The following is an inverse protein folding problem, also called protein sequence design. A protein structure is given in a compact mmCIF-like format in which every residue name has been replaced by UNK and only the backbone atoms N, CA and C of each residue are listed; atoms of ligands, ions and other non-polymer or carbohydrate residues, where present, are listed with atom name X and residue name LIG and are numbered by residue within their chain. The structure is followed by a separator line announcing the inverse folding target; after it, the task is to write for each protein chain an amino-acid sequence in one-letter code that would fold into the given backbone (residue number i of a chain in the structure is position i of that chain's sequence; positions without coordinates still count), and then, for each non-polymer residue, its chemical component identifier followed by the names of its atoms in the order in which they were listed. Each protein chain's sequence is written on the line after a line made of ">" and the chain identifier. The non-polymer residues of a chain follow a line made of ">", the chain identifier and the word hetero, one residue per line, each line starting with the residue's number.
data_IF_886542473926
#
_entry.id   IF_886542473926
#
_cell.length_a   1.000
_cell.length_b   1.000
_cell.length_c   1.000
_cell.angle_alpha   90.00
_cell.angle_beta   90.00
_cell.angle_gamma   90.00
#
_symmetry.space_group_name_H-M   'P 1'
#
loop_
_entity.id
_entity.type
_entity.pdbx_description
1 polymer ?
#
# COMPACT_ATOMS: atom_id res chain seq x y z
N UNK A 1 -13.39 19.02 37.40
CA UNK A 1 -13.20 17.98 36.79
C UNK A 1 -14.00 18.15 35.24
N UNK A 2 -13.17 17.51 34.38
CA UNK A 2 -13.17 18.05 32.79
C UNK A 2 -13.82 16.61 32.69
N UNK A 3 -15.24 16.54 31.94
CA UNK A 3 -16.13 15.54 31.45
C UNK A 3 -15.89 14.87 30.02
N UNK A 4 -16.05 14.14 29.75
CA UNK A 4 -15.02 13.35 28.91
C UNK A 4 -17.01 14.07 27.90
N UNK A 5 -16.56 14.70 26.69
CA UNK A 5 -17.73 14.69 25.44
C UNK A 5 -18.61 13.62 25.50
N UNK A 6 -19.85 13.80 24.99
CA UNK A 6 -21.40 12.80 24.95
C UNK A 6 -20.84 11.83 23.47
N UNK A 7 -19.92 13.04 22.56
CA UNK A 7 -19.80 12.11 21.45
C UNK A 7 -18.53 12.26 21.05
N UNK A 8 -17.58 11.80 20.00
CA UNK A 8 -16.42 11.91 19.53
C UNK A 8 -16.98 11.80 17.75
N UNK A 9 -16.53 12.92 17.18
CA UNK A 9 -17.34 13.00 15.36
C UNK A 9 -15.67 12.95 15.04
N UNK A 10 -15.28 11.78 14.16
CA UNK A 10 -14.52 11.34 13.94
C UNK A 10 -14.56 11.68 11.77
N UNK A 11 -13.33 12.11 11.14
CA UNK A 11 -13.70 12.56 9.76
C UNK A 11 -13.07 11.66 8.52
N UNK A 12 -13.74 10.35 9.42
CA UNK A 12 -13.15 8.99 8.49
C UNK A 12 -14.46 8.24 8.38
N UNK A 13 -14.44 6.99 7.39
CA UNK A 13 -15.22 5.68 7.40
C UNK A 13 -15.25 4.91 8.15
N UNK A 14 -16.21 4.65 8.90
CA UNK A 14 -16.52 3.85 9.90
C UNK A 14 -15.24 2.00 10.00
N UNK A 15 -15.61 1.79 8.68
CA UNK A 15 -14.70 0.80 8.50
C UNK A 15 -13.00 0.77 8.71
N UNK A 16 -12.95 1.84 8.44
CA UNK A 16 -11.58 2.57 8.74
C UNK A 16 -10.71 2.97 9.97
N UNK A 17 -12.25 3.21 11.06
CA UNK A 17 -12.10 3.37 12.12
C UNK A 17 -11.66 2.37 13.18
N UNK A 18 -13.25 1.29 12.98
CA UNK A 18 -12.75 -0.49 13.06
C UNK A 18 -11.70 -0.67 13.04
N UNK A 19 -10.90 -0.83 11.76
CA UNK A 19 -9.40 -1.20 11.64
C UNK A 19 -8.72 -0.98 12.14
N UNK A 20 -8.45 0.63 12.61
CA UNK A 20 -7.39 1.34 13.47
C UNK A 20 -7.81 1.01 15.41
N UNK A 21 -9.24 0.40 15.16
CA UNK A 21 -9.20 0.00 16.72
C UNK A 21 -8.69 -0.78 17.21
N UNK A 22 -9.11 -1.86 15.81
CA UNK A 22 -8.54 -3.46 16.32
C UNK A 22 -7.43 -3.92 16.20
N UNK A 23 -6.33 -2.88 15.19
CA UNK A 23 -4.86 -2.77 15.20
C UNK A 23 -4.22 -1.89 15.89
N UNK A 24 -4.60 -0.91 16.89
CA UNK A 24 -3.88 0.34 17.49
C UNK A 24 -4.04 0.09 19.01
N UNK A 25 -3.32 -0.45 20.04
CA UNK A 25 -3.63 -0.51 21.40
C UNK A 25 -3.46 1.01 22.09
N UNK A 26 -2.49 2.10 21.44
CA UNK A 26 -2.65 2.99 22.05
C UNK A 26 -3.92 3.48 21.97
N UNK A 27 -4.93 3.24 20.84
CA UNK A 27 -6.27 4.22 20.57
C UNK A 27 -7.14 3.06 21.00
N UNK A 28 -7.40 2.09 21.55
CA UNK A 28 -7.88 0.83 22.15
C UNK A 28 -7.77 1.44 23.93
N UNK A 29 -6.26 1.66 24.02
CA UNK A 29 -5.89 2.34 25.68
C UNK A 29 -6.87 3.50 25.95
N UNK A 30 -6.49 4.20 24.77
CA UNK A 30 -7.65 6.03 25.08
C UNK A 30 -8.91 5.88 25.08
N UNK A 31 -9.36 4.85 24.46
CA UNK A 31 -11.14 4.73 24.23
C UNK A 31 -11.60 4.09 25.25
N UNK A 32 -10.71 3.05 26.15
CA UNK A 32 -11.73 2.15 26.80
C UNK A 32 -12.45 2.26 27.74
N UNK A 33 -12.30 3.17 28.19
CA UNK A 33 -13.32 3.98 29.55
C UNK A 33 -14.27 5.12 28.50
N UNK A 34 -14.37 5.38 27.51
CA UNK A 34 -15.52 6.32 26.57
C UNK A 34 -16.80 5.94 27.00
N UNK A 35 -17.92 6.15 28.00
CA UNK A 35 -19.10 5.91 27.10
C UNK A 35 -19.82 6.63 26.27
N UNK A 36 -18.74 7.43 25.89
CA UNK A 36 -20.02 8.11 24.90
C UNK A 36 -20.19 7.27 23.59
N UNK A 37 -20.80 8.20 22.47
CA UNK A 37 -20.60 8.02 20.90
C UNK A 37 -20.14 8.42 20.49
N UNK A 38 -19.71 7.53 19.08
CA UNK A 38 -18.59 7.38 18.06
C UNK A 38 -19.35 7.78 16.79
N UNK A 39 -19.39 8.93 16.54
CA UNK A 39 -19.65 9.00 15.06
C UNK A 39 -18.63 9.16 13.95
N UNK A 40 -19.15 8.64 12.38
CA UNK A 40 -18.66 9.01 11.27
C UNK A 40 -19.09 10.10 10.29
N UNK A 41 -18.74 11.49 10.28
CA UNK A 41 -18.88 12.10 9.68
C UNK A 41 -17.84 13.11 9.00
N UNK A 42 -17.43 13.62 7.74
CA UNK A 42 -16.96 15.09 7.44
C UNK A 42 -17.66 15.98 7.99
N UNK A 43 -17.77 16.76 9.09
CA UNK A 43 -17.28 17.98 9.44
C UNK A 43 -18.19 19.09 8.10
N UNK A 44 -19.38 19.95 7.49
CA UNK A 44 -19.90 20.64 6.85
C UNK A 44 -19.01 21.25 6.22
N UNK A 45 -17.80 21.63 6.21
CA UNK A 45 -16.88 23.01 5.77
C UNK A 45 -16.38 22.57 4.60
N UNK A 46 -16.31 23.17 3.51
CA UNK A 46 -16.42 23.02 2.24
C UNK A 46 -15.01 22.29 1.37
N UNK A 47 -13.77 22.95 2.44
CA UNK A 47 -12.29 22.51 2.47
C UNK A 47 -12.37 20.53 2.56
N UNK A 48 -13.34 20.38 3.76
CA UNK A 48 -13.47 19.02 4.35
C UNK A 48 -13.81 18.34 3.57
N UNK A 49 -15.33 18.84 2.44
CA UNK A 49 -16.10 18.06 1.78
C UNK A 49 -15.11 17.86 0.27
N UNK A 50 -14.23 18.54 0.22
CA UNK A 50 -13.21 18.51 -0.61
C UNK A 50 -12.38 17.02 -0.76
N UNK A 51 -12.34 16.80 0.58
CA UNK A 51 -11.30 15.34 1.16
C UNK A 51 -12.40 14.56 0.72
N UNK A 52 -13.65 14.70 0.57
CA UNK A 52 -14.52 13.44 -0.05
C UNK A 52 -14.28 12.66 -1.22
N UNK A 53 -13.61 13.71 -2.23
CA UNK A 53 -12.90 13.08 -3.68
C UNK A 53 -11.75 12.85 -3.82
N UNK A 54 -11.29 12.78 -2.38
CA UNK A 54 -10.03 11.80 -2.56
C UNK A 54 -10.08 10.80 -2.04
N UNK A 55 -9.61 9.90 -2.75
CA UNK A 55 -10.06 8.13 -2.34
C UNK A 55 -8.38 7.99 -0.75
N UNK A 56 -8.52 8.55 0.65
CA UNK A 56 -7.41 7.89 1.13
C UNK A 56 -8.29 6.70 1.97
N UNK A 57 -7.05 5.92 1.20
CA UNK A 57 -6.63 4.36 2.29
C UNK A 57 -6.26 4.27 3.51
N UNK A 58 -7.12 4.39 4.56
CA UNK A 58 -6.43 4.05 6.45
C UNK A 58 -5.77 3.09 6.65
N UNK A 59 -6.33 1.98 5.36
CA UNK A 59 -5.57 0.99 5.67
C UNK A 59 -4.14 0.58 5.22
N UNK A 60 -3.18 -0.28 5.92
CA UNK A 60 -1.96 -0.34 4.95
C UNK A 60 -1.70 -1.32 3.71
N UNK A 61 -1.37 -1.33 2.75
CA UNK A 61 -1.52 -2.55 1.54
C UNK A 61 -0.17 -2.99 2.01
N UNK A 62 0.85 -2.77 2.69
CA UNK A 62 1.60 -3.38 3.03
C UNK A 62 1.80 -4.07 4.40
N UNK A 63 2.27 -5.26 4.99
CA UNK A 63 2.61 -5.88 5.96
C UNK A 63 4.20 -6.03 6.59
N UNK A 64 4.03 -5.84 7.71
CA UNK A 64 5.42 -6.28 8.22
C UNK A 64 5.82 -7.31 8.45
N UNK A 65 4.67 -8.44 8.36
CA UNK A 65 5.28 -9.77 8.46
C UNK A 65 4.61 -10.46 6.99
N UNK A 66 5.25 -11.76 7.14
CA UNK A 66 4.49 -12.64 5.38
C UNK A 66 3.54 -12.55 5.34
N UNK A 67 2.57 -12.61 4.28
CA UNK A 67 1.14 -12.77 4.33
C UNK A 67 1.22 -13.80 3.82
N UNK A 68 0.10 -14.79 3.78
CA UNK A 68 -0.70 -15.66 2.92
C UNK A 68 -0.82 -15.45 1.45
N UNK A 69 0.26 -16.32 0.92
CA UNK A 69 0.22 -15.44 -0.68
C UNK A 69 1.12 -16.05 -1.16
N UNK A 70 1.76 -16.37 -2.58
CA UNK A 70 3.12 -16.59 -3.21
C UNK A 70 4.24 -15.85 -2.67
N UNK A 71 5.61 -16.42 -2.48
CA UNK A 71 6.79 -15.74 -2.49
C UNK A 71 7.30 -15.37 -3.68
N UNK A 72 7.10 -14.34 -4.36
CA UNK A 72 7.97 -13.72 -5.46
C UNK A 72 9.28 -13.39 -5.55
N UNK A 73 10.63 -13.63 -6.08
CA UNK A 73 11.42 -13.28 -6.49
C UNK A 73 11.71 -12.45 -7.35
N UNK A 74 12.15 -11.18 -7.42
CA UNK A 74 12.56 -10.81 -8.47
C UNK A 74 13.84 -10.10 -8.52
N UNK A 75 14.73 -10.14 -9.77
CA UNK A 75 15.92 -9.84 -10.10
C UNK A 75 16.05 -8.69 -11.74
N UNK A 76 16.41 -7.51 -11.85
CA UNK A 76 16.33 -6.76 -13.17
C UNK A 76 18.39 -6.55 -13.57
N UNK A 77 18.56 -7.14 -14.69
CA UNK A 77 20.00 -6.80 -15.05
C UNK A 77 19.87 -5.57 -15.64
N UNK A 78 20.49 -3.70 -15.27
CA UNK A 78 20.76 -3.02 -16.14
C UNK A 78 21.60 -3.30 -17.60
N UNK A 79 22.33 -4.23 -17.28
CA UNK A 79 23.43 -4.15 -18.48
C UNK A 79 22.53 -4.98 -19.48
N UNK A 80 21.96 -5.97 -19.29
CA UNK A 80 21.09 -6.07 -20.40
C UNK A 80 19.72 -6.11 -20.60
N UNK A 81 19.00 -5.19 -19.54
CA UNK A 81 17.47 -4.99 -19.92
C UNK A 81 16.90 -6.35 -19.22
N UNK A 82 17.04 -7.40 -19.31
CA UNK A 82 16.50 -8.48 -18.61
C UNK A 82 15.91 -8.25 -16.98
N UNK A 83 14.34 -8.50 -16.64
CA UNK A 83 13.85 -8.53 -15.60
C UNK A 83 13.24 -10.13 -15.68
N UNK A 84 13.54 -10.52 -14.21
CA UNK A 84 12.96 -12.24 -13.84
C UNK A 84 12.13 -11.87 -12.77
N UNK A 85 11.13 -12.27 -12.97
CA UNK A 85 10.05 -12.58 -12.20
C UNK A 85 10.16 -13.66 -11.66
N UNK A 86 10.70 -14.59 -10.69
CA UNK A 86 10.24 -16.28 -10.71
C UNK A 86 9.47 -16.24 -8.99
N UNK A 87 8.63 -17.69 -8.95
CA UNK A 87 7.76 -17.64 -8.06
C UNK A 87 7.55 -19.14 -7.89
N UNK A 88 7.21 -19.93 -6.62
CA UNK A 88 6.90 -21.57 -6.60
C UNK A 88 5.83 -21.98 -6.73
N UNK A 89 5.26 -22.40 -7.66
CA UNK A 89 3.90 -22.87 -7.66
C UNK A 89 4.08 -24.37 -7.42
N UNK A 90 3.29 -25.08 -6.25
CA UNK A 90 3.19 -26.33 -5.70
C UNK A 90 5.14 -26.62 -5.28
N UNK A 91 5.42 -27.39 -6.63
CA UNK A 91 6.70 -27.97 -6.17
C UNK A 91 7.50 -27.44 -7.30
N UNK A 92 7.30 -26.72 -8.77
CA UNK A 92 7.56 -26.52 -9.68
C UNK A 92 8.04 -24.90 -9.53
N UNK A 93 9.03 -24.79 -10.20
CA UNK A 93 9.63 -23.27 -10.44
C UNK A 93 9.05 -22.44 -11.66
N UNK A 94 8.13 -21.13 -11.38
CA UNK A 94 7.64 -20.53 -12.63
C UNK A 94 8.78 -19.51 -12.93
N UNK A 95 8.70 -19.05 -14.47
CA UNK A 95 9.85 -17.75 -14.26
C UNK A 95 8.84 -16.81 -15.37
N UNK A 96 8.79 -15.79 -14.97
CA UNK A 96 8.76 -14.84 -16.18
C UNK A 96 9.17 -13.79 -16.49
N UNK A 97 9.56 -13.67 -17.59
CA UNK A 97 10.94 -13.00 -18.61
C UNK A 97 10.45 -11.91 -18.37
N UNK A 98 10.63 -10.40 -18.59
CA UNK A 98 10.58 -9.32 -19.01
C UNK A 98 11.50 -8.51 -19.59
N UNK A 99 11.41 -7.39 -20.44
CA UNK A 99 12.54 -6.97 -20.71
C UNK A 99 12.83 -5.54 -20.90
N UNK A 100 13.31 -4.53 -20.04
CA UNK A 100 13.39 -2.83 -20.04
C UNK A 100 14.28 -2.18 -20.97
N UNK A 101 14.40 -0.83 -21.27
CA UNK A 101 15.09 -0.73 -21.51
C UNK A 101 15.82 0.60 -20.27
N UNK A 102 17.12 1.38 -20.53
CA UNK A 102 17.30 2.39 -19.81
C UNK A 102 18.31 2.06 -18.33
N UNK A 103 17.83 2.45 -17.69
CA UNK A 103 18.84 2.54 -16.29
C UNK A 103 18.31 0.67 -15.31
N UNK A 104 19.46 0.17 -14.61
CA UNK A 104 18.95 -0.87 -13.81
C UNK A 104 17.65 -0.20 -13.17
N UNK A 105 17.88 0.58 -12.60
CA UNK A 105 16.89 0.66 -11.19
C UNK A 105 15.08 0.94 -11.84
N UNK A 106 15.27 0.85 -13.47
CA UNK A 106 13.82 1.15 -14.49
C UNK A 106 13.65 0.09 -14.55
N UNK A 107 14.64 -1.60 -14.89
CA UNK A 107 14.80 -2.70 -14.86
C UNK A 107 14.02 -3.38 -13.75
N UNK A 108 14.61 -2.94 -12.84
CA UNK A 108 14.16 -3.28 -11.32
C UNK A 108 12.65 -3.18 -11.46
N UNK A 109 12.37 -2.16 -11.27
CA UNK A 109 11.23 -1.61 -10.96
C UNK A 109 10.10 -2.07 -12.03
N UNK A 110 10.25 -2.16 -13.46
CA UNK A 110 9.97 -2.92 -14.40
C UNK A 110 9.39 -4.29 -13.81
N UNK A 111 10.47 -4.90 -13.38
CA UNK A 111 10.29 -6.90 -12.61
C UNK A 111 9.08 -6.54 -11.66
N UNK A 112 9.17 -5.59 -10.95
CA UNK A 112 8.05 -6.11 -9.52
C UNK A 112 6.79 -5.10 -10.09
N UNK A 113 6.86 -4.05 -10.74
CA UNK A 113 5.23 -4.02 -11.23
C UNK A 113 4.63 -4.74 -12.17
N UNK A 114 5.73 -6.35 -13.12
CA UNK A 114 5.20 -7.35 -13.64
C UNK A 114 4.92 -8.12 -12.53
N UNK A 115 5.21 -8.33 -11.70
CA UNK A 115 4.76 -8.92 -10.34
C UNK A 115 3.36 -8.79 -9.74
N UNK A 116 3.56 -7.59 -9.49
CA UNK A 116 2.03 -7.03 -9.20
C UNK A 116 0.98 -6.79 -9.95
N UNK A 117 1.11 -6.87 -11.19
CA UNK A 117 0.68 -7.14 -12.24
C UNK A 117 -0.15 -9.03 -12.53
N UNK A 118 1.06 -9.49 -12.46
CA UNK A 118 0.60 -11.10 -12.24
C UNK A 118 -0.22 -11.13 -10.99
N UNK A 119 0.14 -11.01 -10.14
CA UNK A 119 -0.66 -11.49 -8.75
C UNK A 119 -1.65 -10.23 -7.66
N UNK A 120 -2.33 -9.51 -8.97
CA UNK A 120 -3.04 -8.38 -8.62
C UNK A 120 -4.41 -8.54 -7.33
N UNK A 121 -4.62 -9.85 -7.76
CA UNK A 121 -5.77 -10.48 -7.27
C UNK A 121 -5.37 -10.96 -5.90
N UNK A 122 -4.16 -11.90 -5.30
CA UNK A 122 -3.66 -11.78 -4.41
C UNK A 122 -2.83 -11.41 -3.97
N UNK A 123 -2.80 -11.61 -2.23
CA UNK A 123 -1.68 -10.65 -1.35
C UNK A 123 -0.43 -11.57 -1.91
N UNK A 124 0.78 -11.06 -1.75
CA UNK A 124 2.09 -11.70 -2.26
C UNK A 124 3.04 -11.44 -1.48
N UNK A 125 4.25 -11.96 -1.26
CA UNK A 125 5.44 -11.66 -0.75
C UNK A 125 6.49 -11.55 -1.71
N UNK A 126 6.87 -10.24 -1.47
CA UNK A 126 8.24 -9.86 -2.60
C UNK A 126 9.39 -9.79 -1.96
N UNK A 127 9.98 -10.44 -2.75
CA UNK A 127 11.76 -10.46 -2.52
C UNK A 127 12.47 -10.25 -3.60
N UNK A 128 13.40 -8.76 -3.25
CA UNK A 128 14.31 -8.25 -4.08
C UNK A 128 15.29 -7.89 -3.82
N UNK A 129 16.50 -7.72 -4.32
CA UNK A 129 18.14 -7.51 -3.93
C UNK A 129 18.10 -6.27 -4.31
N UNK A 130 17.35 -5.26 -5.08
CA UNK A 130 16.88 -3.52 -4.95
C UNK A 130 16.78 -3.32 -3.75
N UNK A 131 17.64 -2.56 -2.94
CA UNK A 131 17.44 -1.54 -1.63
C UNK A 131 16.94 -0.49 -1.98
N UNK A 132 16.78 -0.12 -3.47
CA UNK A 132 15.82 1.20 -3.88
C UNK A 132 14.47 0.52 -4.34
N UNK A 133 14.07 -0.65 -4.82
CA UNK A 133 12.85 -0.97 -4.90
C UNK A 133 12.07 -1.23 -3.60
N UNK A 134 12.62 -2.04 -2.76
CA UNK A 134 12.23 -2.82 -1.64
C UNK A 134 11.80 -0.99 -1.17
N UNK A 135 12.79 -0.11 -1.09
CA UNK A 135 12.13 1.76 -0.06
C UNK A 135 11.36 1.85 -0.74
N UNK A 136 11.09 1.83 -1.82
CA UNK A 136 10.02 2.28 -2.49
C UNK A 136 8.82 1.52 -2.54
N UNK A 137 8.72 0.45 -2.56
CA UNK A 137 7.55 -0.53 -2.41
C UNK A 137 6.53 -0.40 -0.89
N UNK A 138 7.98 -0.20 0.03
CA UNK A 138 7.40 0.03 1.26
C UNK A 138 6.57 1.75 1.64
N UNK A 139 6.36 2.26 0.43
CA UNK A 139 5.90 3.92 0.73
C UNK A 139 5.02 3.93 -0.19
N UNK A 140 4.27 3.28 -0.87
CA UNK A 140 3.64 2.78 -2.62
C UNK A 140 2.29 3.53 -1.95
N UNK A 141 1.99 3.32 -0.22
CA UNK A 141 0.42 2.93 -0.16
C UNK A 141 0.40 4.40 0.26
N UNK A 142 1.59 5.33 0.64
CA UNK A 142 1.15 6.86 1.03
C UNK A 142 1.39 7.67 0.08
N UNK A 143 1.94 7.31 -1.45
CA UNK A 143 2.50 7.64 -2.69
C UNK A 143 1.05 8.41 -3.37
N UNK A 144 1.28 9.40 -3.74
CA UNK A 144 0.12 10.24 -4.60
C UNK A 144 0.58 10.52 -5.93
N UNK A 145 0.72 9.34 -7.01
CA UNK A 145 0.99 9.69 -8.23
C UNK A 145 0.15 10.49 -8.78
N UNK A 146 0.70 11.55 -9.51
CA UNK A 146 0.01 12.34 -10.19
C UNK A 146 0.07 11.96 -11.79
N UNK A 147 -1.01 11.99 -12.44
CA UNK A 147 -1.17 11.74 -13.43
C UNK A 147 -0.40 12.47 -14.54
N UNK A 148 0.93 12.55 -15.16
CA UNK A 148 1.36 13.53 -15.68
C UNK A 148 1.59 13.26 -17.74
N UNK A 149 0.77 14.09 -17.67
CA UNK A 149 0.46 14.39 -19.07
C UNK A 149 1.15 14.94 -20.26
N UNK A 150 2.75 14.87 -19.32
CA UNK A 150 3.50 15.47 -20.56
C UNK A 150 4.25 14.44 -21.44
N UNK A 151 3.86 14.31 -22.94
CA UNK A 151 4.08 14.07 -23.69
C UNK A 151 5.74 14.47 -24.12
N UNK A 152 6.74 15.30 -23.36
CA UNK A 152 7.58 14.81 -23.35
C UNK A 152 8.88 13.79 -22.54
N UNK A 153 7.58 13.62 -21.60
CA UNK A 153 8.62 11.96 -20.51
C UNK A 153 8.48 10.97 -21.28
N UNK A 154 7.57 11.04 -22.22
CA UNK A 154 7.27 9.17 -22.85
C UNK A 154 7.93 9.41 -24.48
#
# INVERSE_FOLDING_TARGET
>A
MAADPATIVLPVQQEYFEWSLTNSAPLQSVLQNFLGQIAYHLPSHKFLQMAKSTSFTLQPKNSQVPVKGPTIFTDGSGKTGKAIVTWKEESEWQVLEGHESGSAQLVELRVVATAFQQFAQVPLNLVTDSAYVADITQRLDCSLLKEENNAALF
#
